data_IF_243853441223
#
_entry.id   IF_243853441223
#
_cell.length_a   1.000
_cell.length_b   1.000
_cell.length_c   1.000
_cell.angle_alpha   90.00
_cell.angle_beta   90.00
_cell.angle_gamma   90.00
#
_symmetry.space_group_name_H-M   'P 1'
#
loop_
_entity.id
_entity.type
_entity.pdbx_description
1 polymer ?
#
# COMPACT_ATOMS: atom_id res chain seq x y z
N UNK A 1 -21.08 9.67 4.18
CA UNK A 1 -19.80 8.66 4.51
C UNK A 1 -20.11 7.97 4.90
N UNK A 2 -19.02 6.98 4.56
CA UNK A 2 -18.73 5.86 4.61
C UNK A 2 -17.54 5.83 5.94
N UNK A 3 -17.37 4.82 6.89
CA UNK A 3 -16.49 4.75 7.32
C UNK A 3 -16.13 3.02 7.32
N UNK A 4 -14.48 3.31 7.09
CA UNK A 4 -13.98 1.91 6.80
C UNK A 4 -12.73 1.55 7.83
N UNK A 5 -12.53 0.40 7.94
CA UNK A 5 -11.83 -0.09 8.76
C UNK A 5 -10.21 -1.07 8.19
N UNK A 6 -9.22 -0.50 8.48
CA UNK A 6 -8.12 -1.10 8.42
C UNK A 6 -8.04 -2.32 9.59
N UNK A 7 -7.01 -3.78 8.44
CA UNK A 7 -6.75 -4.56 8.95
C UNK A 7 -5.88 -4.08 10.17
N UNK A 8 -5.20 -3.22 9.71
CA UNK A 8 -3.82 -2.80 10.80
C UNK A 8 -4.55 -2.76 12.25
N UNK A 9 -5.60 -2.26 12.38
CA UNK A 9 -5.95 -2.37 13.83
C UNK A 9 -6.46 -3.86 14.15
N UNK A 10 -5.74 -4.85 13.50
CA UNK A 10 -5.89 -6.46 14.27
C UNK A 10 -4.26 -7.02 14.12
N UNK A 11 -3.52 -5.69 13.82
CA UNK A 11 -2.07 -6.17 13.35
C UNK A 11 -1.56 -6.90 14.80
N UNK A 12 -0.95 -7.97 14.61
CA UNK A 12 -0.26 -9.04 15.62
C UNK A 12 -1.14 -9.57 16.17
N UNK A 13 -2.78 -9.71 15.86
CA UNK A 13 -3.59 -10.44 16.83
C UNK A 13 -4.08 -11.31 16.12
N UNK A 14 -4.58 -10.76 14.34
CA UNK A 14 -5.20 -11.68 13.58
C UNK A 14 -4.28 -11.92 11.84
N UNK A 15 -4.28 -12.72 11.72
CA UNK A 15 -3.95 -12.86 9.91
C UNK A 15 -4.74 -12.08 9.26
N UNK A 16 -3.97 -11.20 7.74
CA UNK A 16 -5.24 -10.60 7.44
C UNK A 16 -6.37 -11.29 6.85
N UNK A 17 -6.43 -12.50 6.33
CA UNK A 17 -7.28 -13.24 5.82
C UNK A 17 -8.39 -13.56 7.02
N UNK A 18 -8.29 -13.61 8.48
CA UNK A 18 -9.04 -13.32 9.41
C UNK A 18 -9.48 -12.60 9.46
N UNK A 19 -8.43 -11.28 9.78
CA UNK A 19 -9.37 -9.85 9.92
C UNK A 19 -10.38 -9.38 8.91
N UNK A 20 -10.49 -9.61 7.89
CA UNK A 20 -11.51 -9.91 6.61
C UNK A 20 -12.80 -9.98 7.02
N UNK A 21 -12.79 -11.84 7.76
CA UNK A 21 -13.89 -12.68 8.48
C UNK A 21 -14.47 -11.94 9.59
N UNK A 22 -13.71 -11.39 10.64
CA UNK A 22 -14.01 -10.51 11.81
C UNK A 22 -14.66 -9.65 11.43
N UNK A 23 -14.13 -8.39 10.18
CA UNK A 23 -14.73 -7.13 9.97
C UNK A 23 -15.77 -7.30 8.96
N UNK A 24 -16.33 -8.80 8.84
CA UNK A 24 -17.36 -8.85 7.88
C UNK A 24 -18.29 -8.70 9.14
N UNK A 25 -18.13 -9.84 10.08
CA UNK A 25 -19.01 -10.40 11.09
C UNK A 25 -19.72 -8.84 12.19
N UNK A 26 -18.55 -7.99 12.43
CA UNK A 26 -19.17 -7.05 13.01
C UNK A 26 -19.30 -5.99 11.99
N UNK A 27 -19.96 -6.34 10.93
CA UNK A 27 -21.27 -5.42 10.26
C UNK A 27 -20.27 -4.02 9.35
N UNK A 28 -18.59 -4.26 9.03
CA UNK A 28 -17.91 -3.56 8.28
C UNK A 28 -18.29 -3.62 6.72
N UNK A 29 -18.27 -2.40 6.26
CA UNK A 29 -18.71 -2.34 4.72
C UNK A 29 -17.64 -1.88 3.43
N UNK A 30 -16.73 -1.44 4.29
CA UNK A 30 -15.63 -0.65 3.56
C UNK A 30 -14.75 -1.08 4.76
N UNK A 31 -13.33 -1.48 4.18
CA UNK A 31 -11.74 -1.72 4.92
C UNK A 31 -10.46 -1.35 3.85
N UNK A 32 -9.48 -1.24 4.45
CA UNK A 32 -8.04 -1.08 4.03
C UNK A 32 -7.64 -2.59 4.63
N UNK A 33 -6.70 -2.99 3.55
CA UNK A 33 -6.10 -3.84 3.86
C UNK A 33 -4.64 -3.49 4.20
N UNK A 34 -4.07 -4.27 5.46
CA UNK A 34 -2.60 -3.73 5.44
C UNK A 34 -1.50 -4.91 5.34
N UNK A 35 -1.22 -5.23 3.95
CA UNK A 35 -0.31 -6.11 4.13
C UNK A 35 1.10 -6.30 4.76
N UNK A 36 1.48 -6.99 5.61
CA UNK A 36 2.48 -7.48 6.10
C UNK A 36 4.15 -7.39 6.04
N UNK A 37 3.82 -9.06 5.18
CA UNK A 37 5.10 -9.26 4.57
C UNK A 37 5.17 -9.74 3.04
N UNK A 38 6.46 -10.14 2.69
CA UNK A 38 6.79 -10.53 1.03
C UNK A 38 5.57 -11.53 0.48
N UNK A 39 5.35 -12.70 1.48
CA UNK A 39 4.31 -13.62 1.24
C UNK A 39 3.05 -13.04 0.62
N UNK A 40 2.64 -12.42 1.36
CA UNK A 40 1.43 -11.65 1.16
C UNK A 40 1.08 -11.09 -0.23
N UNK A 41 2.26 -10.69 -0.62
CA UNK A 41 2.23 -10.13 -2.14
C UNK A 41 1.81 -10.99 -3.56
N UNK A 42 1.66 -12.21 -3.27
CA UNK A 42 1.91 -13.32 -3.78
C UNK A 42 0.22 -13.11 -4.82
N UNK A 43 0.10 -14.10 -5.71
CA UNK A 43 -0.95 -13.69 -6.48
C UNK A 43 -2.46 -15.06 -5.88
N UNK A 44 -1.33 -16.01 -4.99
CA UNK A 44 -2.01 -17.09 -4.26
C UNK A 44 -3.22 -16.36 -3.15
N UNK A 45 -2.00 -15.42 -2.63
CA UNK A 45 -2.70 -14.73 -1.47
C UNK A 45 -3.56 -13.77 -1.71
N UNK A 46 -3.70 -13.10 -2.53
CA UNK A 46 -4.98 -12.53 -3.62
C UNK A 46 -6.18 -13.02 -3.48
N UNK A 47 -6.22 -14.65 -4.36
CA UNK A 47 -7.13 -14.84 -4.52
C UNK A 47 -7.27 -15.60 -2.98
N UNK A 48 -6.94 -15.90 -1.68
CA UNK A 48 -7.14 -15.98 -0.91
C UNK A 48 -8.11 -15.01 -0.28
N UNK A 49 -7.47 -13.99 0.01
CA UNK A 49 -8.00 -12.26 0.80
C UNK A 49 -9.13 -11.98 -0.30
N UNK A 50 -9.66 -12.07 -1.80
CA UNK A 50 -10.64 -12.23 -2.29
C UNK A 50 -11.55 -13.38 -1.92
N UNK A 51 -11.45 -14.38 -1.63
CA UNK A 51 -12.54 -15.68 -0.99
C UNK A 51 -13.08 -15.17 0.23
N UNK A 52 -12.00 -14.03 1.08
CA UNK A 52 -12.44 -14.59 2.42
C UNK A 52 -12.93 -12.77 2.82
N UNK A 53 -12.92 -11.64 1.97
CA UNK A 53 -13.78 -10.50 1.96
C UNK A 53 -15.50 -10.29 2.27
N UNK A 54 -15.91 -11.42 1.67
CA UNK A 54 -17.02 -11.20 1.85
C UNK A 54 -17.58 -9.83 0.91
N UNK A 55 -18.60 -9.55 1.56
CA UNK A 55 -19.15 -8.30 0.79
C UNK A 55 -18.73 -7.06 1.66
N UNK A 56 -17.37 -7.12 2.25
CA UNK A 56 -16.21 -5.46 2.46
C UNK A 56 -15.87 -4.96 0.69
N UNK A 57 -16.23 -3.65 0.72
CA UNK A 57 -15.55 -3.32 -0.17
C UNK A 57 -13.86 -2.92 0.58
N UNK A 58 -13.35 -3.11 -0.48
CA UNK A 58 -11.74 -3.12 -0.28
C UNK A 58 -11.76 -1.93 -0.86
N UNK A 59 -11.22 -0.61 0.00
CA UNK A 59 -10.50 0.86 -0.54
C UNK A 59 -9.71 1.56 -0.92
N UNK A 60 -8.71 0.45 -0.03
CA UNK A 60 -7.43 0.68 0.21
C UNK A 60 -6.12 -0.56 0.55
N UNK A 61 -5.41 -0.10 -0.29
CA UNK A 61 -4.06 -1.21 0.13
C UNK A 61 -3.23 -0.44 1.00
N UNK A 62 -2.79 -0.91 1.73
CA UNK A 62 -1.53 -0.56 2.42
C UNK A 62 -0.18 -1.47 2.47
N UNK A 63 0.77 -1.55 3.15
CA UNK A 63 1.84 -2.27 3.15
C UNK A 63 2.47 -1.82 4.09
N UNK A 64 3.78 -2.57 5.40
CA UNK A 64 4.97 -2.12 5.90
C UNK A 64 5.78 -1.29 5.02
N UNK A 65 5.98 -0.21 5.23
CA UNK A 65 6.49 0.84 4.63
C UNK A 65 8.29 -0.10 4.60
N UNK A 66 8.55 -0.43 5.36
CA UNK A 66 9.92 -0.96 5.79
C UNK A 66 10.65 -2.13 4.39
N UNK A 67 9.29 -2.94 3.89
CA UNK A 67 9.63 -4.02 3.10
C UNK A 67 10.33 -3.47 1.83
N UNK A 68 9.72 -2.60 1.16
CA UNK A 68 10.28 -2.35 -0.05
C UNK A 68 9.70 -0.88 -0.40
N UNK A 69 8.88 0.02 0.28
CA UNK A 69 8.51 1.54 -0.09
C UNK A 69 9.45 2.19 -0.24
N UNK A 70 10.47 2.47 1.04
CA UNK A 70 11.79 2.84 1.02
C UNK A 70 12.52 3.13 -0.23
N UNK A 71 12.79 1.95 -0.85
CA UNK A 71 13.86 1.41 -1.97
C UNK A 71 12.56 1.46 -3.11
N UNK A 72 11.39 2.20 -3.37
CA UNK A 72 11.05 2.96 -4.51
C UNK A 72 11.54 4.48 -4.97
N UNK A 73 11.89 4.84 -3.87
CA UNK A 73 12.68 6.12 -3.94
C UNK A 73 14.16 6.10 -3.95
N UNK A 74 14.86 5.37 -3.84
CA UNK A 74 16.99 5.08 -4.01
C UNK A 74 17.06 5.43 -5.43
N UNK A 75 18.35 5.84 -5.10
CA UNK A 75 19.37 5.97 -6.51
C UNK A 75 19.95 4.86 -7.10
N UNK A 76 19.53 3.86 -6.39
CA UNK A 76 20.09 1.68 -7.45
C UNK A 76 18.99 1.85 -7.89
N UNK A 77 19.37 1.54 -9.35
CA UNK A 77 18.36 1.24 -10.53
C UNK A 77 18.12 -0.15 -10.04
N UNK A 78 18.90 -1.12 -9.75
CA UNK A 78 18.82 -2.42 -9.29
C UNK A 78 17.60 -2.92 -7.88
N UNK A 79 17.91 -2.26 -6.99
CA UNK A 79 17.35 -2.33 -5.50
C UNK A 79 15.95 -1.33 -6.48
N UNK A 80 15.31 -0.02 -7.28
CA UNK A 80 14.74 0.27 -7.29
C UNK A 80 13.54 -0.64 -8.62
N UNK A 81 14.33 -1.61 -9.21
CA UNK A 81 13.60 -2.56 -10.00
C UNK A 81 13.14 -3.45 -9.47
N UNK A 82 13.72 -4.18 -8.18
CA UNK A 82 13.34 -5.25 -7.10
C UNK A 82 12.02 -4.52 -6.61
N UNK A 83 12.12 -3.39 -5.87
CA UNK A 83 10.78 -2.77 -5.37
C UNK A 83 9.74 -2.45 -6.01
N UNK A 84 10.07 -2.00 -7.44
CA UNK A 84 9.32 -2.15 -8.19
C UNK A 84 8.20 -3.12 -8.93
N UNK A 85 9.04 -4.37 -8.56
CA UNK A 85 8.41 -5.19 -8.55
C UNK A 85 7.79 -5.91 -7.42
N UNK A 86 7.52 -5.41 -6.25
CA UNK A 86 7.12 -5.95 -5.34
C UNK A 86 5.58 -4.73 -5.21
N UNK A 87 5.99 -3.23 -5.79
CA UNK A 87 4.68 -2.40 -5.81
C UNK A 87 3.45 -3.34 -6.69
N UNK A 88 4.52 -3.71 -7.57
CA UNK A 88 3.37 -4.13 -9.10
C UNK A 88 2.46 -5.46 -8.65
N UNK A 89 3.17 -5.78 -7.90
CA UNK A 89 2.70 -7.59 -7.28
C UNK A 89 1.02 -6.92 -6.62
N UNK A 90 1.67 -6.16 -5.21
CA UNK A 90 0.69 -5.14 -4.72
C UNK A 90 -0.72 -4.81 -5.14
N UNK A 91 0.25 -3.93 -6.15
CA UNK A 91 -1.32 -3.93 -7.03
C UNK A 91 -2.15 -4.42 -7.83
N UNK A 92 -1.73 -5.12 -8.47
CA UNK A 92 -2.30 -6.85 -8.99
C UNK A 92 -3.21 -7.10 -7.87
N UNK A 93 -2.97 -7.28 -6.76
CA UNK A 93 -3.55 -7.29 -5.56
C UNK A 93 -4.93 -6.46 -5.16
N UNK A 94 -4.40 -5.35 -5.14
CA UNK A 94 -5.75 -4.13 -5.44
C UNK A 94 -6.73 -4.60 -6.21
N UNK A 95 -5.80 -4.50 -7.59
CA UNK A 95 -7.22 -4.57 -9.36
C UNK A 95 -7.91 -6.12 -8.97
N UNK A 96 -7.78 -7.08 -8.43
CA UNK A 96 -8.48 -8.23 -8.32
C UNK A 96 -9.35 -7.98 -7.45
N UNK A 97 -9.25 -7.05 -5.99
CA UNK A 97 -9.98 -7.24 -5.00
C UNK A 97 -10.63 -5.70 -5.09
N UNK A 98 -10.56 -4.86 -6.03
CA UNK A 98 -11.51 -3.89 -6.36
C UNK A 98 -10.94 -2.54 -5.81
N UNK A 99 -9.65 -2.60 -5.28
CA UNK A 99 -9.03 -1.22 -4.31
C UNK A 99 -9.09 -0.11 -5.28
N UNK A 100 -9.62 0.97 -4.88
CA UNK A 100 -9.09 2.65 -5.54
C UNK A 100 -8.07 3.13 -5.24
N UNK A 101 -6.94 2.78 -4.16
CA UNK A 101 -6.17 3.54 -3.56
C UNK A 101 -4.94 2.56 -3.39
N UNK A 102 -3.73 2.88 -2.94
CA UNK A 102 -2.99 2.50 -2.81
C UNK A 102 -2.40 3.90 -1.35
N UNK A 103 -2.21 3.18 -0.43
CA UNK A 103 -1.89 3.98 0.29
C UNK A 103 -0.37 3.46 0.62
N UNK A 104 0.83 5.36 0.66
CA UNK A 104 2.07 4.92 0.52
C UNK A 104 2.32 6.13 1.63
N UNK A 105 3.33 5.68 2.55
CA UNK A 105 4.22 6.57 3.26
C UNK A 105 5.53 7.66 2.08
N UNK A 106 5.72 6.25 1.35
CA UNK A 106 7.28 6.79 0.50
C UNK A 106 8.68 6.37 1.47
N UNK A 107 9.53 7.47 1.54
CA UNK A 107 10.66 7.54 1.97
C UNK A 107 10.37 8.38 2.99
N UNK A 108 11.61 8.21 3.96
CA UNK A 108 11.64 8.96 5.23
C UNK A 108 11.75 9.97 4.93
N UNK A 109 11.63 10.96 6.23
CA UNK A 109 11.61 12.83 5.71
C UNK A 109 12.65 13.01 5.46
N UNK A 110 12.36 14.14 4.87
CA UNK A 110 13.89 15.21 4.09
C UNK A 110 13.70 15.87 4.76
N UNK A 111 15.28 15.95 5.75
CA UNK A 111 15.72 16.96 6.78
C UNK A 111 15.86 18.22 5.89
N UNK A 112 15.17 19.17 6.96
CA UNK A 112 15.01 21.06 6.73
C UNK A 112 16.41 21.53 6.37
N UNK A 113 16.71 22.06 4.73
CA UNK A 113 17.85 22.46 4.52
C UNK A 113 18.68 21.33 3.63
N UNK A 114 17.81 20.08 3.58
CA UNK A 114 18.12 19.03 2.14
C UNK A 114 17.47 19.67 0.75
N UNK A 115 18.15 19.45 0.02
CA UNK A 115 18.03 20.11 -1.22
C UNK A 115 16.95 20.34 -1.65
N UNK A 116 16.50 20.96 -2.71
CA UNK A 116 15.58 21.12 -3.20
C UNK A 116 15.48 19.85 -4.48
N UNK A 117 16.82 19.52 -4.74
CA UNK A 117 16.77 18.83 -5.74
C UNK A 117 16.09 17.19 -5.25
N UNK A 118 15.94 16.70 -3.80
CA UNK A 118 15.83 15.70 -3.15
C UNK A 118 13.81 15.51 -3.33
N UNK A 119 13.62 16.99 -2.98
CA UNK A 119 12.40 16.35 -3.30
C UNK A 119 11.82 17.03 -4.94
N UNK A 120 12.65 17.79 -5.81
CA UNK A 120 12.76 17.20 -7.23
C UNK A 120 12.61 15.94 -7.38
N UNK A 121 13.75 15.26 -7.42
CA UNK A 121 13.70 13.80 -7.21
C UNK A 121 12.57 12.90 -7.05
N UNK A 122 12.19 13.23 -5.89
CA UNK A 122 10.52 12.53 -5.02
C UNK A 122 9.80 12.87 -6.15
N UNK A 123 9.51 13.79 -6.72
CA UNK A 123 8.54 14.46 -7.23
C UNK A 123 8.54 13.44 -8.16
N UNK A 124 9.87 13.40 -9.40
CA UNK A 124 9.86 12.95 -10.25
C UNK A 124 9.27 10.78 -10.71
N UNK A 125 10.24 10.63 -8.87
CA UNK A 125 9.81 9.14 -8.85
C UNK A 125 8.44 9.25 -8.44
N UNK A 126 7.48 10.30 -7.80
CA UNK A 126 6.19 9.48 -7.56
C UNK A 126 5.39 9.84 -8.51
N UNK A 127 5.68 10.83 -10.18
CA UNK A 127 4.87 10.52 -11.01
C UNK A 127 5.20 8.80 -11.18
N UNK A 128 5.98 8.84 -11.64
CA UNK A 128 6.48 7.26 -12.52
C UNK A 128 5.62 6.29 -11.78
N UNK A 129 5.54 6.03 -10.49
CA UNK A 129 4.91 5.21 -9.30
C UNK A 129 3.22 5.55 -9.89
N UNK A 130 2.80 7.24 -9.67
CA UNK A 130 1.32 7.04 -10.08
C UNK A 130 1.24 6.62 -11.67
N UNK A 131 1.51 6.78 -12.63
CA UNK A 131 1.55 6.15 -14.15
C UNK A 131 1.52 4.74 -13.60
N UNK A 132 2.45 3.69 -12.81
CA UNK A 132 2.67 2.70 -12.69
C UNK A 132 0.89 1.78 -12.42
N UNK A 133 0.90 2.72 -10.84
CA UNK A 133 -0.54 2.50 -10.10
C UNK A 133 -1.90 2.72 -11.08
N UNK A 134 -2.04 4.04 -12.24
CA UNK A 134 -3.00 4.03 -12.66
C UNK A 134 -3.26 2.84 -13.57
N UNK A 135 -2.18 2.30 -14.60
CA UNK A 135 -2.24 0.86 -14.79
C UNK A 135 -2.92 -0.08 -14.04
N UNK A 136 -3.25 -0.10 -13.11
CA UNK A 136 -4.04 -0.97 -12.37
C UNK A 136 -5.34 -0.60 -11.78
N UNK A 137 -5.75 0.67 -12.01
CA UNK A 137 -6.80 1.24 -11.68
C UNK A 137 -7.09 1.66 -10.65
N UNK A 138 -5.87 2.36 -10.09
CA UNK A 138 -5.49 2.59 -8.43
C UNK A 138 -4.79 3.85 -8.62
N UNK A 139 -5.04 4.86 -7.61
CA UNK A 139 -4.94 6.13 -7.19
C UNK A 139 -3.45 5.71 -5.86
N UNK A 140 -2.31 6.74 -6.18
CA UNK A 140 -1.73 6.66 -5.19
C UNK A 140 -2.30 7.70 -4.00
N UNK A 141 -1.90 7.20 -2.81
CA UNK A 141 -2.79 8.57 -1.46
C UNK A 141 -1.45 7.93 -0.50
N UNK A 142 -0.78 9.31 -0.37
CA UNK A 142 -0.06 10.18 0.49
C UNK A 142 -0.36 10.05 1.82
N UNK A 143 -0.07 9.53 2.94
CA UNK A 143 -0.42 9.73 4.56
C UNK A 143 1.08 10.31 4.76
N UNK A 144 0.32 11.57 5.42
CA UNK A 144 1.40 12.39 5.83
C UNK A 144 1.78 12.35 7.73
N UNK A 145 2.40 11.59 7.37
CA UNK A 145 3.11 11.12 9.16
C UNK A 145 4.41 11.33 9.67
N UNK A 146 4.98 11.67 10.66
CA UNK A 146 5.81 12.48 11.18
C UNK A 146 6.97 12.41 10.76
N UNK A 147 7.52 11.40 10.51
CA UNK A 147 8.65 10.25 9.69
C UNK A 147 8.67 9.92 8.57
N UNK A 148 7.80 10.37 7.80
CA UNK A 148 7.65 10.18 6.34
C UNK A 148 7.76 11.21 5.37
N UNK A 149 8.23 11.09 4.10
CA UNK A 149 8.52 12.57 3.13
C UNK A 149 7.22 13.62 3.14
N UNK A 150 6.04 12.93 3.04
CA UNK A 150 4.63 13.95 3.19
C UNK A 150 4.47 14.56 4.70
N UNK A 151 4.77 15.32 5.41
CA UNK A 151 4.64 15.47 6.79
C UNK A 151 4.84 17.11 6.69
#
# INVERSE_FOLDING_TARGET
MEIGVSTASLFLRQYNEDALITLNELGANVCEIFLECFSEYSEEFGKLLESRKGNLKVHSLHVVTLNFETELFTVNPRAFKDANGYFEKVLKTGQRLGAECYTMHGRARIKTGADYDNYKKSGERLSVLCDTAEKYGMKICLENVSWAMCN
#
